data_IF_165044775172
#
_entry.id   IF_165044775172
#
_cell.length_a   1.000
_cell.length_b   1.000
_cell.length_c   1.000
_cell.angle_alpha   90.00
_cell.angle_beta   90.00
_cell.angle_gamma   90.00
#
_symmetry.space_group_name_H-M   'P 1'
#
loop_
_entity.id
_entity.type
_entity.pdbx_description
1 polymer ?
#
# COMPACT_ATOMS: atom_id res chain seq x y z
N UNK A 1 -8.12 -22.39 -2.91
CA UNK A 1 -6.81 -21.50 -3.00
C UNK A 1 -7.06 -20.52 -4.42
N UNK A 2 -7.43 -20.70 -5.46
CA UNK A 2 -8.11 -19.40 -6.26
C UNK A 2 -8.48 -18.65 -6.03
N UNK A 3 -9.42 -18.70 -4.97
CA UNK A 3 -10.56 -17.43 -4.83
C UNK A 3 -9.79 -16.65 -3.87
N UNK A 4 -9.14 -16.95 -2.96
CA UNK A 4 -8.82 -16.30 -1.93
C UNK A 4 -7.67 -15.43 -2.28
N UNK A 5 -6.48 -15.71 -3.75
CA UNK A 5 -5.63 -14.88 -3.89
C UNK A 5 -5.91 -14.38 -4.66
N UNK A 6 -7.38 -13.97 -5.35
CA UNK A 6 -8.25 -13.19 -5.86
C UNK A 6 -8.92 -12.33 -5.38
N UNK A 7 -9.51 -12.33 -4.18
CA UNK A 7 -9.68 -11.81 -2.70
C UNK A 7 -8.74 -10.68 -2.37
N UNK A 8 -7.60 -11.45 -2.40
CA UNK A 8 -6.34 -10.71 -1.32
C UNK A 8 -5.52 -9.72 -2.30
N UNK A 9 -5.88 -10.16 -4.20
CA UNK A 9 -4.80 -9.01 -4.87
C UNK A 9 -5.91 -7.58 -4.81
N UNK A 10 -7.56 -7.87 -4.91
CA UNK A 10 -7.51 -7.11 -5.50
C UNK A 10 -8.36 -6.25 -4.08
N UNK A 11 -8.12 -6.26 -2.86
CA UNK A 11 -8.02 -5.95 -1.49
C UNK A 11 -6.36 -5.45 -1.62
N UNK A 12 -5.33 -5.83 -2.09
CA UNK A 12 -4.02 -5.29 -2.10
C UNK A 12 -4.08 -4.10 -2.99
N UNK A 13 -4.79 -3.80 -3.97
CA UNK A 13 -4.42 -3.17 -4.68
C UNK A 13 -5.37 -1.65 -4.08
N UNK A 14 -6.67 -2.16 -3.77
CA UNK A 14 -7.78 -0.75 -2.58
C UNK A 14 -6.00 -0.07 -1.90
N UNK A 15 -5.95 -1.33 -0.88
CA UNK A 15 -4.92 -0.49 -0.07
C UNK A 15 -3.72 0.06 -0.23
N UNK A 16 -3.26 -0.21 -1.93
CA UNK A 16 -2.18 0.47 -2.04
C UNK A 16 -3.01 1.46 -2.79
N UNK A 17 -3.64 1.84 -3.88
CA UNK A 17 -4.31 2.99 -4.23
C UNK A 17 -4.84 3.61 -3.05
N UNK A 18 -4.94 3.57 -2.05
CA UNK A 18 -5.53 4.15 -0.93
C UNK A 18 -4.20 4.84 -0.13
N UNK A 19 -3.12 3.98 0.38
CA UNK A 19 -1.87 4.60 0.57
C UNK A 19 -1.08 5.79 -0.28
N UNK A 20 -1.69 5.40 -1.65
CA UNK A 20 -0.68 6.33 -2.77
C UNK A 20 -1.49 7.72 -2.94
N UNK A 21 -3.02 7.38 -2.72
CA UNK A 21 -3.90 8.82 -2.86
C UNK A 21 -3.46 9.77 -1.46
N UNK A 22 -3.36 8.74 -0.24
CA UNK A 22 -3.01 9.89 1.20
C UNK A 22 -1.26 10.67 0.88
N UNK A 23 -0.62 9.86 0.27
CA UNK A 23 1.08 10.02 -0.19
C UNK A 23 0.76 11.78 -0.87
N UNK A 24 -0.28 11.63 -2.18
CA UNK A 24 -0.22 12.72 -3.06
C UNK A 24 -1.09 13.47 -2.54
N UNK A 25 -2.58 13.49 -1.44
CA UNK A 25 -2.72 14.18 -0.38
C UNK A 25 -2.08 15.13 0.54
N UNK A 26 -1.21 14.42 1.57
CA UNK A 26 -0.08 14.63 2.64
C UNK A 26 0.70 15.94 1.87
N UNK A 27 1.29 15.84 0.51
CA UNK A 27 2.40 16.48 -0.39
C UNK A 27 3.50 15.98 -0.13
N UNK A 28 3.66 14.19 -0.23
CA UNK A 28 4.80 13.50 -0.11
C UNK A 28 5.27 13.93 -1.32
N UNK A 29 4.49 14.16 -3.13
CA UNK A 29 5.73 14.47 -4.08
C UNK A 29 6.11 15.53 -3.80
N UNK A 30 5.18 16.50 -3.41
CA UNK A 30 6.30 17.69 -3.54
C UNK A 30 7.25 18.00 -3.08
N UNK A 31 7.40 17.33 -1.70
CA UNK A 31 9.12 16.90 -0.88
C UNK A 31 9.50 15.90 -1.57
N UNK A 32 9.23 15.33 -2.16
CA UNK A 32 10.33 14.30 -3.10
C UNK A 32 11.05 14.62 -4.05
N UNK A 33 10.11 16.10 -4.37
CA UNK A 33 10.40 16.73 -5.45
C UNK A 33 11.60 17.73 -4.99
N UNK A 34 11.04 18.12 -3.99
CA UNK A 34 12.14 19.37 -3.64
C UNK A 34 13.32 18.59 -2.63
N UNK A 35 13.45 17.92 -2.09
CA UNK A 35 15.29 16.85 -1.82
C UNK A 35 15.77 16.39 -2.80
N UNK A 36 15.79 16.49 -3.87
CA UNK A 36 16.40 16.13 -5.16
C UNK A 36 18.27 15.84 -5.40
N UNK A 37 18.72 16.52 -4.16
CA UNK A 37 19.92 16.55 -3.63
C UNK A 37 20.79 15.35 -2.97
N UNK A 38 19.93 14.71 -2.05
CA UNK A 38 20.50 14.23 -1.50
C UNK A 38 20.18 12.62 -0.13
N UNK A 39 18.63 12.65 -0.20
CA UNK A 39 17.84 11.96 0.31
C UNK A 39 17.19 11.20 -0.69
N UNK A 40 17.01 11.39 -1.68
CA UNK A 40 15.78 10.78 -2.61
C UNK A 40 15.50 9.57 -2.81
N UNK A 41 16.41 8.85 -2.27
CA UNK A 41 16.62 7.35 -2.86
C UNK A 41 15.83 6.52 -1.51
N UNK A 42 16.33 7.08 -0.82
CA UNK A 42 15.89 6.79 1.15
C UNK A 42 14.32 7.43 1.31
N UNK A 43 13.69 8.27 0.45
CA UNK A 43 12.38 8.52 0.45
C UNK A 43 11.46 7.93 -0.96
N UNK A 44 12.41 7.06 -1.52
CA UNK A 44 11.47 6.40 -2.95
C UNK A 44 11.36 5.33 -1.81
N UNK A 45 12.64 4.57 -0.78
CA UNK A 45 11.92 3.56 -0.27
C UNK A 45 11.30 3.42 0.89
N UNK A 46 10.89 4.46 1.34
CA UNK A 46 10.04 4.94 2.46
C UNK A 46 8.22 4.77 2.05
N UNK A 47 8.74 5.41 0.67
CA UNK A 47 7.08 5.94 -0.17
C UNK A 47 7.21 4.50 -0.93
N UNK A 48 7.94 3.65 -1.12
CA UNK A 48 7.58 2.33 -1.31
C UNK A 48 7.08 1.28 -0.57
N UNK A 49 7.72 1.62 1.08
CA UNK A 49 7.35 0.38 2.05
C UNK A 49 6.36 0.93 2.15
N UNK A 50 5.38 2.18 2.28
CA UNK A 50 4.58 2.77 2.64
C UNK A 50 3.45 1.88 1.88
N UNK A 51 3.32 2.04 0.39
CA UNK A 51 2.40 1.90 -0.47
C UNK A 51 2.27 0.35 -0.44
N UNK A 52 3.16 -0.32 -0.89
CA UNK A 52 3.53 -1.87 -0.44
C UNK A 52 2.58 -2.26 1.03
N UNK A 53 3.13 -1.77 2.38
CA UNK A 53 2.43 -1.63 3.03
C UNK A 53 1.18 -1.49 3.54
N UNK A 54 0.43 -0.62 2.94
CA UNK A 54 -0.90 -0.73 2.79
C UNK A 54 -2.05 -1.56 2.40
N UNK A 55 -1.13 -1.71 0.97
CA UNK A 55 -1.92 -3.04 0.25
C UNK A 55 -1.84 -4.29 0.78
N UNK A 56 -0.40 -4.39 1.82
CA UNK A 56 -0.78 -5.86 2.43
C UNK A 56 -0.94 -6.05 3.51
N UNK A 57 -2.19 -4.70 4.17
CA UNK A 57 -2.18 -4.73 5.43
C UNK A 57 -3.74 -5.16 4.97
N UNK A 58 -4.19 -4.37 3.74
CA UNK A 58 -5.40 -4.41 3.32
C UNK A 58 -6.00 -5.89 2.82
N UNK A 59 -5.00 -6.85 1.72
CA UNK A 59 -4.90 -7.44 1.37
C UNK A 59 -5.15 -9.00 3.28
N UNK A 60 -4.16 -8.72 3.92
CA UNK A 60 -4.04 -9.80 4.84
C UNK A 60 -5.65 -8.91 5.96
N UNK A 61 -5.75 -8.56 6.17
CA UNK A 61 -7.45 -8.48 7.05
C UNK A 61 -7.95 -8.87 5.81
N UNK A 62 -8.42 -9.07 4.74
CA UNK A 62 -9.37 -9.36 3.75
C UNK A 62 -9.26 -10.69 3.64
N UNK A 63 -7.96 -11.60 3.90
CA UNK A 63 -7.65 -13.13 3.82
C UNK A 63 -8.52 -13.62 5.70
N UNK A 64 -7.87 -13.13 6.31
CA UNK A 64 -8.29 -13.28 7.62
C UNK A 64 -10.31 -13.19 8.23
N UNK A 65 -10.55 -12.16 7.49
CA UNK A 65 -12.14 -11.89 7.22
C UNK A 65 -12.53 -13.34 6.48
N UNK A 66 -12.20 -13.35 5.40
CA UNK A 66 -12.46 -14.90 4.73
C UNK A 66 -12.77 -15.99 5.38
N UNK A 67 -11.50 -15.41 6.19
CA UNK A 67 -11.45 -17.00 7.13
C UNK A 67 -12.29 -17.16 8.64
N UNK A 68 -12.44 -15.99 8.37
CA UNK A 68 -13.36 -16.07 10.09
C UNK A 68 -14.97 -16.64 9.48
N UNK A 69 -15.31 -15.53 8.30
CA UNK A 69 -16.47 -15.93 7.67
C UNK A 69 -16.82 -17.33 7.73
N UNK A 70 -15.83 -18.26 6.69
CA UNK A 70 -15.88 -19.71 6.83
C UNK A 70 -15.62 -20.68 7.73
N UNK A 71 -15.75 -20.27 9.46
CA UNK A 71 -15.73 -20.98 10.35
C UNK A 71 -17.35 -20.70 11.36
#
# INVERSE_FOLDING_TARGET
MWPSIKVFLWWFVVGATMALAVILLQGGIREAMQTQGSVWGLKLVELLTTIVGGGLLGGCVALILDRIKKS
#
